data_IF_797422429458
#
_entry.id   IF_797422429458
#
_cell.length_a   1.000
_cell.length_b   1.000
_cell.length_c   1.000
_cell.angle_alpha   90.00
_cell.angle_beta   90.00
_cell.angle_gamma   90.00
#
_symmetry.space_group_name_H-M   'P 1'
#
loop_
_entity.id
_entity.type
_entity.pdbx_description
1 polymer ?
#
# COMPACT_ATOMS: atom_id res chain seq x y z
N UNK A 1 -7.96 18.61 -0.87
CA UNK A 1 -9.44 18.40 -1.10
C UNK A 1 -9.30 18.97 -3.08
N UNK A 2 -8.10 18.88 -3.52
CA UNK A 2 -8.08 18.42 -5.05
C UNK A 2 -8.75 17.23 -5.56
N UNK A 3 -8.96 16.61 -4.80
CA UNK A 3 -9.20 14.90 -5.23
C UNK A 3 -10.70 14.50 -5.37
N UNK A 4 -11.79 15.21 -4.92
CA UNK A 4 -12.85 15.19 -5.14
C UNK A 4 -13.71 15.24 -6.55
N UNK A 5 -13.37 17.16 -6.84
CA UNK A 5 -13.70 17.00 -8.30
C UNK A 5 -12.76 16.28 -9.52
N UNK A 6 -11.86 15.59 -9.31
CA UNK A 6 -11.42 14.89 -9.87
C UNK A 6 -12.76 13.47 -10.40
N UNK A 7 -12.68 12.78 -9.43
CA UNK A 7 -13.33 11.90 -9.11
C UNK A 7 -15.07 12.20 -9.63
N UNK A 8 -15.73 13.23 -9.74
CA UNK A 8 -17.12 13.52 -10.19
C UNK A 8 -16.91 13.65 -11.80
N UNK A 9 -16.19 13.90 -12.41
CA UNK A 9 -15.73 14.29 -13.86
C UNK A 9 -14.90 13.14 -14.44
N UNK A 10 -14.62 12.06 -13.76
CA UNK A 10 -14.86 10.54 -13.90
C UNK A 10 -15.48 9.53 -14.06
N UNK A 11 -16.41 9.54 -13.37
CA UNK A 11 -17.73 9.39 -13.18
C UNK A 11 -18.58 9.47 -14.13
N UNK A 12 -18.81 11.13 -14.45
CA UNK A 12 -19.54 11.42 -15.41
C UNK A 12 -19.04 10.79 -16.79
N UNK A 13 -17.88 10.59 -16.93
CA UNK A 13 -16.73 10.13 -18.41
C UNK A 13 -17.56 8.81 -18.65
N UNK A 14 -17.25 7.73 -17.61
CA UNK A 14 -18.02 6.64 -17.26
C UNK A 14 -19.72 6.19 -17.04
N UNK A 15 -20.32 7.17 -17.72
CA UNK A 15 -22.07 7.15 -17.49
C UNK A 15 -22.54 6.52 -16.47
N UNK A 16 -21.71 6.46 -14.83
CA UNK A 16 -22.33 5.89 -13.83
C UNK A 16 -23.62 6.43 -13.70
N UNK A 17 -24.45 5.64 -13.00
CA UNK A 17 -25.72 5.99 -12.84
C UNK A 17 -25.56 7.24 -11.24
N UNK A 18 -26.15 7.48 -10.89
CA UNK A 18 -26.63 8.29 -9.45
C UNK A 18 -26.15 7.67 -8.48
N UNK A 19 -26.96 6.60 -8.16
CA UNK A 19 -26.24 5.68 -7.27
C UNK A 19 -24.74 5.17 -7.08
N UNK A 20 -24.54 4.79 -8.31
CA UNK A 20 -23.32 4.14 -8.49
C UNK A 20 -22.13 5.31 -8.17
N UNK A 21 -22.22 6.85 -8.26
CA UNK A 21 -21.48 7.53 -8.24
C UNK A 21 -21.79 7.65 -6.86
N UNK A 22 -22.37 7.77 -6.03
CA UNK A 22 -22.93 7.66 -4.38
C UNK A 22 -21.81 6.88 -3.90
N UNK A 23 -22.20 5.81 -4.42
CA UNK A 23 -21.12 4.22 -4.13
C UNK A 23 -20.00 4.52 -4.29
N UNK A 24 -19.44 5.01 -5.30
CA UNK A 24 -17.65 5.06 -5.71
C UNK A 24 -17.35 6.19 -4.77
N UNK A 25 -18.01 7.68 -4.66
CA UNK A 25 -17.67 8.37 -3.87
C UNK A 25 -17.54 8.24 -2.19
N UNK A 26 -18.24 7.51 -1.38
CA UNK A 26 -18.42 6.60 -0.14
C UNK A 26 -16.98 6.24 0.36
N UNK A 27 -17.14 5.14 -0.96
CA UNK A 27 -16.04 4.39 -0.98
C UNK A 27 -14.50 4.94 -1.16
N UNK A 28 -14.48 6.06 -2.20
CA UNK A 28 -13.51 7.15 -2.66
C UNK A 28 -12.83 7.63 -0.83
N UNK A 29 -14.24 8.22 -0.15
CA UNK A 29 -14.05 9.24 1.15
C UNK A 29 -13.62 8.23 1.70
N UNK A 30 -13.80 6.97 2.22
CA UNK A 30 -13.52 5.46 3.15
C UNK A 30 -12.12 5.40 3.10
N UNK A 31 -11.65 5.58 1.75
CA UNK A 31 -10.39 5.17 1.36
C UNK A 31 -9.58 6.29 1.68
N UNK A 32 -9.82 7.46 1.12
CA UNK A 32 -9.30 8.81 1.75
C UNK A 32 -9.32 8.49 3.16
N UNK A 33 -10.14 8.84 4.06
CA UNK A 33 -10.18 8.41 5.31
C UNK A 33 -8.89 7.45 6.14
N UNK A 34 -8.64 6.06 5.64
CA UNK A 34 -7.62 5.10 5.83
C UNK A 34 -6.16 5.53 5.18
N UNK A 35 -6.58 6.57 4.17
CA UNK A 35 -5.24 7.12 3.64
C UNK A 35 -4.21 7.80 5.04
N UNK A 36 -5.51 8.46 5.43
CA UNK A 36 -5.35 9.94 6.09
C UNK A 36 -4.38 9.17 7.24
N UNK A 37 -5.11 7.38 8.14
CA UNK A 37 -4.67 7.43 9.50
C UNK A 37 -3.90 6.76 8.75
N UNK A 38 -3.43 5.66 7.82
CA UNK A 38 -1.71 5.45 7.45
C UNK A 38 -0.72 6.35 7.68
N UNK A 39 -1.08 7.27 7.22
CA UNK A 39 -0.17 8.66 7.53
C UNK A 39 0.12 9.35 8.38
N UNK A 40 -0.79 9.07 9.66
CA UNK A 40 -0.71 9.33 11.06
C UNK A 40 0.06 8.32 11.90
N UNK A 41 -0.22 7.63 11.15
CA UNK A 41 0.58 6.10 11.75
C UNK A 41 1.98 6.02 11.37
N UNK A 42 2.30 6.89 9.98
CA UNK A 42 3.77 6.37 9.90
C UNK A 42 4.20 8.17 10.07
N UNK A 43 3.67 9.15 10.54
CA UNK A 43 4.52 10.47 11.34
C UNK A 43 4.97 9.61 12.67
N UNK A 44 4.10 8.75 13.27
CA UNK A 44 4.30 8.64 14.42
C UNK A 44 5.53 7.10 14.74
N UNK A 45 5.95 6.73 13.59
CA UNK A 45 7.08 4.92 13.73
C UNK A 45 7.13 4.57 12.29
N UNK A 46 6.85 5.42 11.11
CA UNK A 46 7.52 5.03 9.87
C UNK A 46 8.44 3.43 9.28
N UNK A 47 9.55 3.28 10.28
CA UNK A 47 10.30 2.41 10.25
C UNK A 47 9.96 1.01 11.24
N UNK A 48 9.05 1.32 12.64
CA UNK A 48 8.13 -0.18 13.52
C UNK A 48 7.23 -0.48 12.19
N UNK A 49 6.62 0.38 11.84
CA UNK A 49 5.20 -0.18 10.64
C UNK A 49 6.02 -0.73 9.43
N UNK A 50 7.49 -0.59 9.20
CA UNK A 50 7.82 -1.51 7.78
C UNK A 50 8.37 -2.45 8.87
N UNK A 51 8.69 -2.94 9.59
CA UNK A 51 8.98 -3.76 10.36
C UNK A 51 7.63 -4.84 10.89
N UNK A 52 6.75 -4.44 11.38
CA UNK A 52 5.13 -5.12 11.59
C UNK A 52 4.83 -5.32 10.09
N UNK A 53 4.94 -4.68 9.50
CA UNK A 53 4.69 -5.27 7.65
C UNK A 53 5.55 -6.70 7.41
N UNK A 54 6.65 -6.51 7.38
CA UNK A 54 7.65 -7.46 7.18
C UNK A 54 7.09 -8.54 7.83
N UNK A 55 6.64 -8.68 9.18
CA UNK A 55 6.70 -9.67 9.99
C UNK A 55 5.51 -10.26 9.70
N UNK A 56 3.90 -9.69 9.13
CA UNK A 56 2.63 -10.03 8.23
C UNK A 56 2.70 -10.59 7.13
N UNK A 57 3.60 -10.04 6.27
CA UNK A 57 4.47 -10.63 5.62
C UNK A 57 5.11 -11.61 5.42
N UNK A 58 6.15 -11.46 6.25
CA UNK A 58 6.55 -13.32 6.23
C UNK A 58 5.74 -14.06 7.00
N UNK A 59 4.52 -14.82 7.44
CA UNK A 59 3.37 -15.11 7.79
C UNK A 59 2.57 -15.33 6.30
N UNK A 60 2.19 -14.43 4.67
CA UNK A 60 1.58 -14.30 4.30
C UNK A 60 2.02 -14.97 3.18
N UNK A 61 1.23 -16.22 2.51
CA UNK A 61 1.46 -17.45 1.41
C UNK A 61 1.42 -16.37 -0.15
N UNK A 62 0.47 -15.45 0.10
CA UNK A 62 0.31 -14.63 -0.84
C UNK A 62 -0.41 -13.12 -0.32
N UNK A 63 -0.14 -12.25 -1.18
CA UNK A 63 -0.01 -10.36 -0.97
C UNK A 63 -0.89 -9.90 -2.36
N UNK A 64 -2.22 -9.72 -2.16
CA UNK A 64 -2.74 -9.20 -3.59
C UNK A 64 -2.98 -7.38 -3.06
N UNK A 65 -2.42 -6.18 -3.92
CA UNK A 65 -2.72 -5.31 -3.88
C UNK A 65 -3.44 -4.83 -5.09
N UNK A 66 -4.24 -3.70 -5.19
CA UNK A 66 -4.77 -2.97 -6.16
C UNK A 66 -4.61 -1.53 -5.92
N UNK A 67 -3.52 -0.58 -6.16
CA UNK A 67 -3.78 0.41 -6.01
C UNK A 67 -2.93 1.63 -7.29
N UNK A 68 -4.13 2.10 -8.06
CA UNK A 68 -4.03 2.36 -9.83
C UNK A 68 -3.44 3.47 -9.63
N UNK A 69 -3.54 4.45 -8.77
CA UNK A 69 -2.29 5.85 -8.66
C UNK A 69 -0.99 5.68 -7.79
N UNK A 70 -0.79 4.77 -7.17
CA UNK A 70 0.48 4.31 -6.21
C UNK A 70 0.98 3.11 -6.23
N UNK A 71 2.61 2.99 -6.53
CA UNK A 71 3.92 2.21 -6.61
C UNK A 71 3.70 1.42 -5.41
N UNK A 72 3.02 0.09 -5.15
CA UNK A 72 3.34 -0.57 -3.93
C UNK A 72 4.59 -0.58 -3.26
N UNK A 73 4.59 -0.04 -2.15
CA UNK A 73 5.84 -0.51 -1.27
C UNK A 73 7.08 -1.44 -1.56
N UNK A 74 6.34 -3.05 -1.86
CA UNK A 74 7.63 -3.71 -2.54
C UNK A 74 7.94 -3.45 -3.39
N UNK A 75 7.75 -2.40 -4.96
CA UNK A 75 7.98 -2.56 -5.82
C UNK A 75 8.52 -0.68 -6.10
N UNK A 76 8.44 -0.18 -5.18
CA UNK A 76 9.14 0.92 -5.16
C UNK A 76 10.62 1.24 -4.56
N UNK A 77 11.03 2.18 -6.07
CA UNK A 77 12.47 2.11 -5.61
C UNK A 77 13.35 2.87 -4.66
N UNK A 78 14.40 2.65 -3.91
CA UNK A 78 14.97 3.81 -3.21
C UNK A 78 14.55 5.44 -3.31
N UNK A 79 15.28 5.46 -4.64
CA UNK A 79 14.58 7.18 -4.45
C UNK A 79 13.08 7.66 -4.70
N UNK A 80 11.96 6.73 -4.74
CA UNK A 80 10.91 7.20 -4.98
C UNK A 80 10.29 6.71 -3.39
N UNK A 81 10.98 5.90 -2.63
CA UNK A 81 10.44 5.60 -1.45
C UNK A 81 11.55 6.78 -0.24
N UNK A 82 12.24 7.88 -0.74
CA UNK A 82 12.94 8.71 -0.28
C UNK A 82 11.98 9.88 -0.28
N UNK A 83 11.43 10.08 -1.35
CA UNK A 83 10.39 10.78 -1.82
C UNK A 83 8.71 10.90 -1.05
N UNK A 84 8.56 9.69 -0.93
CA UNK A 84 7.73 9.50 -0.35
C UNK A 84 7.64 9.50 0.99
N UNK A 85 8.39 8.78 1.68
CA UNK A 85 8.75 8.86 3.11
C UNK A 85 9.07 10.41 3.60
N UNK A 86 9.68 11.28 2.67
CA UNK A 86 10.33 12.56 2.83
C UNK A 86 9.23 13.62 3.37
N UNK A 87 8.29 13.27 2.48
CA UNK A 87 7.21 13.99 2.91
C UNK A 87 6.21 14.27 4.44
N UNK A 88 6.94 13.42 5.07
CA UNK A 88 6.66 13.02 6.53
C UNK A 88 7.56 12.92 7.57
N UNK A 89 8.58 12.14 7.21
CA UNK A 89 9.54 12.20 8.33
C UNK A 89 11.66 12.78 7.33
N UNK A 90 12.15 13.06 8.31
CA UNK A 90 13.45 13.79 8.02
C UNK A 90 14.56 13.15 8.50
N UNK A 91 15.92 13.21 7.86
CA UNK A 91 16.84 12.98 8.45
C UNK A 91 17.27 11.64 8.20
N UNK A 92 18.29 11.03 9.92
CA UNK A 92 18.02 9.57 10.17
C UNK A 92 16.70 8.84 10.41
N UNK A 93 15.78 9.05 10.69
CA UNK A 93 14.13 8.61 10.73
C UNK A 93 14.16 8.42 9.29
N UNK A 94 14.33 9.51 8.11
CA UNK A 94 14.08 9.09 6.69
C UNK A 94 15.01 7.91 6.25
N UNK A 95 16.61 7.90 6.85
CA UNK A 95 17.19 7.45 6.24
C UNK A 95 16.75 6.08 6.36
N UNK A 96 16.51 5.78 8.12
CA UNK A 96 16.32 4.50 8.22
C UNK A 96 15.15 3.58 7.73
N UNK A 97 13.99 4.24 7.62
CA UNK A 97 12.70 4.31 6.87
C UNK A 97 13.10 3.64 5.76
N UNK A 98 13.48 4.21 5.06
CA UNK A 98 13.58 3.63 3.59
C UNK A 98 14.59 2.27 3.62
N UNK A 99 15.85 2.25 4.43
CA UNK A 99 16.15 1.16 4.20
C UNK A 99 15.86 0.09 4.88
N UNK A 100 14.53 0.20 6.10
CA UNK A 100 13.60 -0.45 6.70
C UNK A 100 12.70 -1.32 5.37
N UNK A 101 12.37 -0.39 4.50
CA UNK A 101 11.61 -0.88 3.59
C UNK A 101 12.47 -1.60 2.47
N UNK A 102 13.39 -1.63 2.25
CA UNK A 102 14.29 -2.10 1.01
C UNK A 102 14.36 -3.31 1.39
N UNK A 103 15.00 -3.59 2.81
CA UNK A 103 15.18 -4.73 3.51
C UNK A 103 13.66 -5.76 3.18
N UNK A 104 12.74 -5.12 3.68
CA UNK A 104 11.67 -5.91 3.54
C UNK A 104 11.13 -6.65 1.98
N UNK A 105 11.81 -5.64 0.75
CA UNK A 105 11.35 -5.63 -0.51
C UNK A 105 12.46 -6.96 -0.95
N UNK A 106 13.55 -7.18 -0.41
CA UNK A 106 14.42 -8.14 -0.45
C UNK A 106 14.03 -9.46 -0.29
N UNK A 107 13.14 -9.37 1.27
CA UNK A 107 12.99 -10.60 1.76
C UNK A 107 11.73 -11.23 0.71
N UNK A 108 11.19 -10.58 0.16
CA UNK A 108 9.71 -10.76 -0.50
C UNK A 108 9.89 -11.10 -1.99
N UNK A 109 11.24 -10.46 -2.74
CA UNK A 109 11.48 -10.84 -4.05
C UNK A 109 12.57 -11.79 -4.21
N UNK A 110 13.71 -11.67 -3.64
CA UNK A 110 14.56 -12.84 -3.36
C UNK A 110 14.38 -13.98 -2.71
N UNK A 111 13.42 -14.19 -2.36
CA UNK A 111 12.68 -15.38 -1.68
C UNK A 111 12.46 -16.39 -2.55
N UNK A 112 13.42 -18.01 -2.70
CA UNK A 112 13.16 -18.69 -3.39
C UNK A 112 12.02 -19.21 -4.11
N UNK A 113 11.62 -18.82 -5.05
CA UNK A 113 10.12 -19.66 -5.64
C UNK A 113 10.07 -20.70 -5.67
N UNK A 114 9.53 -21.02 -4.16
CA UNK A 114 8.85 -22.36 -4.45
C UNK A 114 10.12 -23.82 -3.13
N UNK A 115 9.26 -24.31 -2.50
CA UNK A 115 9.21 -25.60 -1.86
C UNK A 115 7.70 -25.77 -1.37
N UNK A 116 6.95 -26.37 -2.16
CA UNK A 116 6.03 -26.37 -2.39
C UNK A 116 5.06 -26.80 -1.20
N UNK A 117 3.78 -25.72 -0.67
CA UNK A 117 2.75 -26.57 0.06
C UNK A 117 1.68 -26.71 -0.79
N UNK A 118 1.60 -27.49 -1.82
CA UNK A 118 0.17 -28.20 -2.62
C UNK A 118 -0.06 -29.19 -1.84
N UNK A 119 -0.76 -28.82 -0.34
CA UNK A 119 -1.46 -29.73 0.63
C UNK A 119 -2.82 -29.84 -0.38
N UNK A 120 -3.08 -31.08 -0.82
CA UNK A 120 -4.37 -31.65 -1.81
C UNK A 120 -5.26 -31.19 -0.52
N UNK A 121 -6.27 -30.49 -1.14
CA UNK A 121 -7.40 -30.96 -0.25
C UNK A 121 -8.44 -31.62 -1.77
N UNK A 122 -8.28 -33.40 -1.38
CA UNK A 122 -8.91 -33.64 -2.41
C UNK A 122 -9.59 -34.46 -0.98
N UNK A 123 -11.03 -34.83 -1.02
CA UNK A 123 -11.89 -35.81 -0.48
C UNK A 123 -12.19 -35.47 0.87
N UNK A 124 -13.65 -35.18 1.61
CA UNK A 124 -14.48 -35.53 1.73
C UNK A 124 -15.72 -34.51 2.02
#
# INVERSE_FOLDING_TARGET
>A
MTSIVAHDRLLRVYQVDPDGTKQVLDMARAVGQALLSARASLQRGTAHFQQRLRDIEEQADTIRGFAPAAVFGVFQTEAYASLVFGQTVSGDVLAHSVAARLERQRQLLDAPVGSGRCSRRRAR
#
